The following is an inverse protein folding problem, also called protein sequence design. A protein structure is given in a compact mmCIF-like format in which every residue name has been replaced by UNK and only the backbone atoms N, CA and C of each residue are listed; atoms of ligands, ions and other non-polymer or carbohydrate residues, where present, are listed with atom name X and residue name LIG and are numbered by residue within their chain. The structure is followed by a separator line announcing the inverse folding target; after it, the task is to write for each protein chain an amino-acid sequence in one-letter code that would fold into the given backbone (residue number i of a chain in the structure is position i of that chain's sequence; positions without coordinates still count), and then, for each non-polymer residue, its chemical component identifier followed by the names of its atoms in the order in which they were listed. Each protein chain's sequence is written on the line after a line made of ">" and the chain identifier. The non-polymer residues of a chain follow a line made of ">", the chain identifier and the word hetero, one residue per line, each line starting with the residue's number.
data_IF_503416338257
#
_entry.id   IF_503416338257
#
_cell.length_a   1.000
_cell.length_b   1.000
_cell.length_c   1.000
_cell.angle_alpha   90.00
_cell.angle_beta   90.00
_cell.angle_gamma   90.00
#
_symmetry.space_group_name_H-M   'P 1'
#
loop_
_entity.id
_entity.type
_entity.pdbx_description
1 polymer ?
#
# COMPACT_ATOMS: atom_id res chain seq x y z
N UNK A 1 0.12 -12.03 -2.09
CA UNK A 1 -1.42 -12.23 -1.66
C UNK A 1 -1.66 -13.79 -1.80
N UNK A 2 -1.92 -14.42 -0.78
CA UNK A 2 -1.89 -15.89 -0.44
C UNK A 2 -2.93 -16.34 -1.18
N UNK A 3 -3.03 -17.52 -1.33
CA UNK A 3 -3.74 -18.40 -2.26
C UNK A 3 -5.32 -18.06 -1.33
N UNK A 4 -5.03 -18.40 0.23
CA UNK A 4 -6.32 -18.10 0.67
C UNK A 4 -7.21 -17.00 0.67
N UNK A 5 -6.32 -15.57 0.96
CA UNK A 5 -6.82 -14.41 0.71
C UNK A 5 -7.38 -13.71 -0.61
N UNK A 6 -6.62 -14.41 -1.55
CA UNK A 6 -7.60 -14.47 -3.03
C UNK A 6 -8.76 -14.85 -3.19
N UNK A 7 -8.96 -16.42 -2.50
CA UNK A 7 -9.94 -17.43 -2.42
C UNK A 7 -11.11 -16.05 -1.53
N UNK A 8 -10.84 -15.49 -0.50
CA UNK A 8 -11.19 -14.44 0.24
C UNK A 8 -12.32 -13.31 -0.11
N UNK A 9 -11.68 -12.65 -1.42
CA UNK A 9 -11.77 -11.41 -2.07
C UNK A 9 -12.53 -12.17 -3.01
N UNK A 10 -12.52 -12.96 -3.64
CA UNK A 10 -12.91 -13.64 -4.94
C UNK A 10 -14.84 -13.90 -3.99
N UNK A 11 -14.52 -14.56 -3.01
CA UNK A 11 -16.03 -14.98 -2.63
C UNK A 11 -16.51 -13.37 -2.40
N UNK A 12 -15.88 -12.62 -1.43
CA UNK A 12 -17.00 -11.44 -1.13
C UNK A 12 -17.29 -10.56 -2.42
N UNK A 13 -16.48 -10.68 -3.48
CA UNK A 13 -16.50 -9.83 -4.77
C UNK A 13 -18.16 -10.95 -5.14
N UNK A 14 -18.26 -11.90 -5.28
CA UNK A 14 -19.02 -12.58 -5.67
C UNK A 14 -20.57 -12.81 -4.90
N UNK A 15 -20.37 -12.38 -3.62
CA UNK A 15 -21.40 -12.15 -3.18
C UNK A 15 -21.63 -10.50 -2.76
N UNK A 16 -21.12 -9.56 -3.32
CA UNK A 16 -21.79 -8.39 -3.44
C UNK A 16 -22.44 -8.02 -4.75
N UNK A 17 -21.95 -8.76 -5.83
CA UNK A 17 -22.39 -8.69 -6.92
C UNK A 17 -23.85 -9.09 -7.23
N UNK A 18 -24.12 -9.98 -6.18
CA UNK A 18 -25.60 -10.60 -6.10
C UNK A 18 -26.77 -9.25 -5.80
N UNK A 19 -25.71 -8.32 -5.24
CA UNK A 19 -26.82 -7.51 -4.06
C UNK A 19 -26.95 -6.17 -5.32
N UNK A 20 -26.44 -6.08 -6.40
CA UNK A 20 -26.85 -5.07 -7.26
C UNK A 20 -28.25 -4.88 -7.32
N UNK A 21 -28.48 -3.59 -6.85
CA UNK A 21 -30.30 -3.21 -6.96
C UNK A 21 -30.34 -2.67 -7.77
N UNK A 22 -30.23 -2.25 -9.17
CA UNK A 22 -30.10 -1.80 -10.04
C UNK A 22 -31.27 -2.61 -11.00
N UNK A 23 -32.00 -1.56 -11.49
CA UNK A 23 -32.56 -2.77 -12.89
C UNK A 23 -31.73 -3.49 -13.87
N UNK A 24 -32.82 -4.81 -14.35
CA UNK A 24 -31.59 -5.74 -15.03
C UNK A 24 -30.82 -4.35 -16.23
N UNK A 25 -31.83 -4.17 -17.10
CA UNK A 25 -31.38 -3.18 -18.24
C UNK A 25 -30.30 -1.80 -17.79
N UNK A 26 -29.83 -1.50 -16.56
CA UNK A 26 -29.05 -0.88 -16.04
C UNK A 26 -27.89 -1.64 -15.24
N UNK A 27 -27.83 -3.12 -15.83
CA UNK A 27 -26.76 -4.00 -15.20
C UNK A 27 -25.97 -3.93 -16.33
N UNK A 28 -24.34 -3.69 -15.77
CA UNK A 28 -23.55 -4.30 -17.06
C UNK A 28 -22.42 -5.02 -16.54
N UNK A 29 -22.71 -6.14 -16.57
CA UNK A 29 -21.65 -6.87 -15.54
C UNK A 29 -20.19 -6.98 -16.23
N UNK A 30 -20.30 -6.59 -17.73
CA UNK A 30 -19.15 -6.77 -18.31
C UNK A 30 -18.08 -5.50 -17.70
N UNK A 31 -18.64 -4.22 -17.16
CA UNK A 31 -18.01 -3.19 -17.13
C UNK A 31 -18.05 -3.20 -15.63
N UNK A 32 -18.78 -3.91 -14.45
CA UNK A 32 -18.57 -3.84 -13.46
C UNK A 32 -17.41 -5.01 -12.86
N UNK A 33 -17.41 -5.87 -13.94
CA UNK A 33 -16.20 -6.66 -13.21
C UNK A 33 -14.73 -6.09 -14.11
N UNK A 34 -14.68 -5.33 -15.12
CA UNK A 34 -13.54 -4.17 -15.66
C UNK A 34 -13.18 -3.43 -14.59
N UNK A 35 -13.96 -2.88 -13.94
CA UNK A 35 -13.49 -1.51 -12.44
C UNK A 35 -13.26 -2.39 -11.66
N UNK A 36 -13.88 -3.45 -11.02
CA UNK A 36 -13.72 -4.53 -9.86
C UNK A 36 -11.99 -4.74 -10.10
N UNK A 37 -11.79 -5.44 -11.27
CA UNK A 37 -10.46 -6.57 -12.11
C UNK A 37 -9.61 -4.54 -11.89
N UNK A 38 -10.14 -3.71 -12.61
CA UNK A 38 -8.79 -2.29 -12.24
C UNK A 38 -8.39 -2.38 -11.30
N UNK A 39 -9.15 -1.94 -10.27
CA UNK A 39 -9.32 -1.72 -8.35
C UNK A 39 -8.02 -2.63 -8.03
N UNK A 40 -8.65 -4.15 -8.29
CA UNK A 40 -7.54 -5.37 -7.58
C UNK A 40 -6.44 -5.27 -8.51
N UNK A 41 -5.84 -5.15 -10.02
CA UNK A 41 -4.81 -4.63 -9.75
C UNK A 41 -3.76 -3.76 -9.25
N UNK A 42 -4.58 -2.52 -9.09
CA UNK A 42 -3.85 -1.21 -8.15
C UNK A 42 -3.75 -1.50 -7.00
N UNK A 43 -4.55 -1.90 -6.09
CA UNK A 43 -4.61 -1.95 -4.94
C UNK A 43 -4.22 -3.04 -4.36
N UNK A 44 -3.62 -3.40 -3.41
CA UNK A 44 -3.05 -4.45 -2.96
C UNK A 44 -3.62 -4.40 -1.50
N UNK A 45 -4.40 -5.71 -0.76
CA UNK A 45 -4.74 -6.06 0.00
C UNK A 45 -6.29 -5.42 0.70
N UNK A 46 -7.08 -5.52 -0.38
CA UNK A 46 -8.75 -4.74 0.11
C UNK A 46 -9.20 -5.25 1.44
N UNK A 47 -9.98 -4.93 2.70
CA UNK A 47 -10.58 -5.27 3.41
C UNK A 47 -11.98 -5.54 2.63
N UNK A 48 -13.15 -6.36 3.39
CA UNK A 48 -14.27 -7.02 3.02
C UNK A 48 -15.12 -5.54 2.75
N UNK A 49 -15.01 -4.39 3.52
CA UNK A 49 -15.55 -3.56 3.45
C UNK A 49 -15.28 -2.73 2.66
N UNK A 50 -13.60 -2.66 2.07
CA UNK A 50 -13.71 -1.98 0.68
C UNK A 50 -13.76 -2.35 -0.51
N UNK A 51 -13.82 -3.78 -0.11
CA UNK A 51 -14.60 -4.44 -1.60
C UNK A 51 -16.25 -4.18 -1.56
N UNK A 52 -16.50 -4.24 -0.31
CA UNK A 52 -18.05 -3.88 -0.51
C UNK A 52 -18.24 -2.48 -1.32
N UNK A 53 -17.50 -1.75 -0.90
CA UNK A 53 -17.68 -0.18 -1.34
C UNK A 53 -17.04 -0.23 -3.02
N UNK A 54 -16.50 -0.86 -3.60
CA UNK A 54 -15.76 -0.76 -4.76
C UNK A 54 -16.99 -1.83 -5.91
N UNK A 55 -17.64 -2.79 -5.11
CA UNK A 55 -18.74 -3.40 -6.15
C UNK A 55 -19.77 -2.49 -5.92
N UNK A 56 -20.38 -1.35 -4.71
CA UNK A 56 -21.20 -0.70 -5.00
C UNK A 56 -20.95 0.87 -5.69
N UNK A 57 -19.91 0.86 -6.11
CA UNK A 57 -19.36 2.19 -7.03
C UNK A 57 -19.13 1.44 -8.48
N UNK A 58 -19.03 0.04 -8.62
CA UNK A 58 -18.75 -0.03 -10.09
C UNK A 58 -20.30 -0.26 -10.51
N UNK A 59 -21.42 -0.50 -9.44
CA UNK A 59 -22.92 -0.10 -10.09
C UNK A 59 -23.18 1.19 -10.73
N UNK A 60 -22.52 2.23 -10.05
CA UNK A 60 -23.12 3.64 -9.83
C UNK A 60 -22.06 4.42 -11.20
N UNK A 61 -20.51 4.00 -11.32
CA UNK A 61 -19.72 4.88 -12.33
C UNK A 61 -20.29 5.26 -13.50
N UNK A 62 -20.92 4.23 -14.17
CA UNK A 62 -21.23 4.21 -15.63
C UNK A 62 -22.69 4.97 -15.75
N UNK A 63 -23.58 5.03 -14.45
CA UNK A 63 -25.07 5.39 -15.10
C UNK A 63 -25.09 6.81 -15.73
N UNK A 64 -25.86 7.21 -16.40
CA UNK A 64 -26.31 7.94 -16.98
C UNK A 64 -26.12 9.47 -15.77
N UNK A 65 -26.54 10.83 -15.96
CA UNK A 65 -26.19 11.51 -15.29
C UNK A 65 -27.75 11.62 -14.49
N UNK A 66 -29.11 11.39 -15.05
CA UNK A 66 -30.26 11.54 -14.03
C UNK A 66 -30.17 10.03 -13.70
N UNK A 67 -29.74 8.79 -13.74
CA UNK A 67 -29.63 7.50 -13.35
C UNK A 67 -28.46 7.50 -12.11
N UNK A 68 -27.43 8.35 -11.94
CA UNK A 68 -26.92 8.37 -11.24
C UNK A 68 -27.43 9.24 -9.57
N UNK A 69 -28.14 10.20 -10.10
CA UNK A 69 -29.14 11.14 -9.11
C UNK A 69 -30.41 9.98 -8.89
N UNK A 70 -30.59 9.52 -9.22
CA UNK A 70 -31.75 8.18 -9.20
C UNK A 70 -31.69 7.52 -7.93
N UNK A 71 -29.98 6.88 -8.05
CA UNK A 71 -29.89 5.71 -7.82
C UNK A 71 -29.24 5.37 -6.64
N UNK A 72 -28.17 6.93 -6.52
CA UNK A 72 -26.40 6.63 -5.77
C UNK A 72 -27.36 6.18 -4.20
N UNK A 73 -28.80 6.68 -3.54
CA UNK A 73 -29.10 6.64 -2.29
C UNK A 73 -29.47 5.18 -2.35
N UNK A 74 -30.25 4.27 -3.08
CA UNK A 74 -30.39 3.07 -2.91
C UNK A 74 -29.10 2.13 -3.31
N UNK A 75 -28.35 2.16 -4.13
CA UNK A 75 -27.08 1.75 -4.41
C UNK A 75 -26.54 1.51 -2.54
N UNK A 76 -26.03 2.91 -2.28
CA UNK A 76 -25.23 3.19 -0.89
C UNK A 76 -26.48 2.76 0.41
N UNK A 77 -27.82 2.21 0.10
CA UNK A 77 -28.29 1.58 1.14
C UNK A 77 -28.13 0.18 1.06
N UNK A 78 -28.18 -0.41 -0.13
CA UNK A 78 -28.05 -1.52 -0.47
C UNK A 78 -26.83 -2.40 -0.25
N UNK A 79 -25.66 -1.67 -0.28
CA UNK A 79 -24.29 -1.96 0.06
C UNK A 79 -23.97 -1.55 1.48
N UNK A 80 -24.93 -0.74 2.51
CA UNK A 80 -24.33 -0.37 3.50
C UNK A 80 -23.08 0.69 3.42
N UNK A 81 -23.39 1.13 2.28
CA UNK A 81 -22.07 2.41 2.41
C UNK A 81 -22.85 3.54 2.00
N UNK A 82 -21.88 4.50 2.19
CA UNK A 82 -22.54 6.14 2.31
C UNK A 82 -22.49 6.69 0.59
N UNK A 83 -23.22 7.45 0.55
CA UNK A 83 -22.95 8.43 -1.14
C UNK A 83 -21.97 9.04 -1.34
N UNK A 84 -21.39 9.23 0.14
CA UNK A 84 -19.97 10.23 -0.26
C UNK A 84 -18.80 9.44 -0.46
N UNK A 85 -19.19 7.58 -0.13
CA UNK A 85 -17.84 7.33 0.10
C UNK A 85 -17.53 6.30 -1.52
N UNK A 86 -19.19 6.07 -2.16
CA UNK A 86 -19.58 5.93 -3.87
C UNK A 86 -18.99 6.90 -4.55
N UNK A 87 -19.02 8.52 -4.54
CA UNK A 87 -18.30 9.45 -5.34
C UNK A 87 -17.26 9.39 -5.10
N UNK A 88 -16.42 9.41 -3.54
CA UNK A 88 -14.70 9.42 -3.42
C UNK A 88 -14.38 8.23 -4.03
N UNK A 89 -14.78 7.20 -4.30
CA UNK A 89 -14.59 6.26 -5.12
C UNK A 89 -14.43 6.27 -6.88
N UNK A 90 -15.43 6.62 -7.02
CA UNK A 90 -16.04 6.89 -8.23
C UNK A 90 -14.60 7.94 -8.81
N UNK A 91 -14.58 9.06 -8.19
CA UNK A 91 -13.04 9.95 -8.35
C UNK A 91 -11.60 9.17 -8.32
N UNK A 92 -11.61 8.26 -7.38
CA UNK A 92 -10.37 7.71 -7.37
C UNK A 92 -10.13 6.84 -8.78
N UNK A 93 -10.89 5.68 -8.89
CA UNK A 93 -11.13 5.30 -9.98
C UNK A 93 -10.94 5.66 -11.35
N UNK A 94 -11.88 6.82 -11.37
CA UNK A 94 -11.69 7.72 -12.98
C UNK A 94 -10.51 8.29 -12.86
N UNK A 95 -9.64 8.89 -11.72
CA UNK A 95 -8.08 9.81 -11.84
C UNK A 95 -7.53 8.37 -12.00
N UNK A 96 -7.49 7.08 -11.46
CA UNK A 96 -6.78 6.19 -11.66
C UNK A 96 -7.10 5.48 -13.29
N UNK A 97 -8.22 5.73 -13.71
CA UNK A 97 -8.13 5.30 -15.18
C UNK A 97 -7.45 5.99 -16.74
N UNK A 98 -7.83 7.01 -16.07
CA UNK A 98 -6.31 8.11 -16.64
C UNK A 98 -4.82 8.19 -16.91
N UNK A 99 -4.50 7.53 -15.64
CA UNK A 99 -3.01 7.46 -15.20
C UNK A 99 -2.79 6.25 -15.94
N UNK A 100 -1.82 6.39 -17.07
CA UNK A 100 -1.52 4.88 -17.05
C UNK A 100 -1.16 4.09 -16.45
N UNK A 101 -1.16 2.67 -16.88
CA UNK A 101 -1.45 1.68 -15.66
C UNK A 101 0.04 1.49 -14.50
N UNK A 102 0.15 1.96 -13.87
CA UNK A 102 1.34 1.96 -12.84
C UNK A 102 1.72 0.14 -13.28
N UNK A 103 2.66 0.18 -14.45
CA UNK A 103 3.38 -1.17 -14.64
C UNK A 103 3.95 -1.78 -13.12
N UNK A 104 3.50 -2.83 -12.69
CA UNK A 104 3.47 -3.49 -11.56
C UNK A 104 4.53 -4.29 -11.86
N UNK A 105 5.95 -3.30 -12.43
CA UNK A 105 7.29 -4.05 -12.50
C UNK A 105 7.47 -3.66 -11.45
N UNK A 106 7.38 -5.02 -10.83
CA UNK A 106 8.87 -5.49 -9.72
C UNK A 106 10.00 -5.56 -10.16
N UNK A 107 10.69 -4.23 -10.25
CA UNK A 107 12.56 -4.82 -10.76
C UNK A 107 12.70 -4.89 -8.61
N UNK A 108 13.54 -6.12 -9.25
CA UNK A 108 14.05 -6.50 -8.23
C UNK A 108 15.39 -5.07 -8.07
N UNK A 109 15.04 -4.67 -6.35
CA UNK A 109 16.01 -3.80 -5.85
C UNK A 109 17.64 -4.20 -6.15
N UNK A 110 18.19 -3.13 -6.51
CA UNK A 110 19.70 -3.68 -6.57
C UNK A 110 20.52 -3.44 -4.75
N UNK A 111 20.05 -4.69 -4.77
CA UNK A 111 20.41 -4.31 -3.19
C UNK A 111 22.22 -4.00 -3.15
N UNK A 112 23.01 -4.36 -3.76
CA UNK A 112 24.42 -4.38 -3.93
C UNK A 112 24.09 -1.99 -3.65
N UNK A 113 23.43 -1.99 -4.65
CA UNK A 113 23.16 -0.16 -4.75
C UNK A 113 23.05 0.06 -3.35
N UNK A 114 22.16 -0.35 -2.90
CA UNK A 114 21.62 -0.12 -1.11
C UNK A 114 22.63 -0.31 -0.14
N UNK A 115 23.18 -1.41 -0.60
CA UNK A 115 24.06 -1.68 0.67
C UNK A 115 25.64 -0.31 0.58
N UNK A 116 25.65 -0.25 -0.82
CA UNK A 116 26.97 0.65 -0.75
C UNK A 116 26.37 2.03 0.02
N UNK A 117 25.37 2.48 -0.80
CA UNK A 117 24.28 3.61 -0.09
C UNK A 117 24.47 4.16 1.16
N UNK A 118 24.25 2.73 1.92
CA UNK A 118 24.01 2.48 3.10
C UNK A 118 25.23 2.73 3.56
N UNK A 119 26.36 2.16 3.37
CA UNK A 119 27.81 2.47 4.30
C UNK A 119 28.00 3.85 3.68
N UNK A 120 28.25 4.64 2.75
CA UNK A 120 28.04 6.14 2.25
C UNK A 120 27.67 6.71 3.77
N UNK A 121 26.15 7.05 4.02
CA UNK A 121 25.78 7.77 4.68
C UNK A 121 25.45 7.16 6.27
N UNK A 122 26.53 6.29 7.19
CA UNK A 122 26.87 5.77 8.01
C UNK A 122 27.83 5.47 8.14
N UNK A 123 28.85 5.94 7.67
CA UNK A 123 30.46 5.68 7.40
C UNK A 123 30.89 6.79 8.86
N UNK A 124 30.35 8.22 9.07
CA UNK A 124 30.33 8.93 10.02
C UNK A 124 30.35 8.34 11.62
N UNK A 125 29.49 7.50 11.82
CA UNK A 125 29.42 6.77 12.63
C UNK A 125 30.23 5.56 13.25
N UNK A 126 31.04 5.12 12.31
CA UNK A 126 32.04 4.06 13.12
C UNK A 126 31.56 2.81 11.94
N UNK A 127 32.77 2.35 12.28
CA UNK A 127 32.53 0.28 11.73
C UNK A 127 31.37 -0.25 12.18
N UNK A 128 31.12 -0.37 13.25
CA UNK A 128 30.20 -0.88 14.47
C UNK A 128 28.84 -0.33 13.96
N UNK A 129 28.24 0.36 13.67
CA UNK A 129 27.22 1.24 13.52
C UNK A 129 26.52 0.45 11.84
N UNK A 130 27.79 0.84 11.25
CA UNK A 130 27.96 0.39 9.85
C UNK A 130 27.65 -1.04 9.28
N UNK A 131 28.44 -1.99 10.34
CA UNK A 131 28.28 -3.29 10.02
C UNK A 131 26.75 -4.06 10.88
N UNK A 132 26.30 -3.39 11.80
CA UNK A 132 24.96 -3.41 12.02
C UNK A 132 23.58 -3.28 11.40
N UNK A 133 23.53 -1.88 10.71
CA UNK A 133 23.33 -1.44 9.62
C UNK A 133 22.76 -2.31 8.27
N UNK A 134 24.21 -2.59 8.01
CA UNK A 134 24.33 -3.83 6.62
C UNK A 134 23.89 -5.12 7.19
N UNK A 135 24.16 -6.03 8.42
CA UNK A 135 23.40 -6.58 8.93
C UNK A 135 21.85 -6.64 8.72
N UNK A 136 21.16 -5.66 9.51
CA UNK A 136 19.89 -5.36 9.28
C UNK A 136 19.31 -5.36 7.67
N UNK A 137 19.83 -4.39 6.86
CA UNK A 137 19.39 -4.78 5.69
C UNK A 137 19.51 -5.73 4.90
N UNK A 138 20.37 -6.35 5.29
CA UNK A 138 20.50 -7.84 4.54
C UNK A 138 19.40 -8.85 4.93
N UNK A 139 18.87 -8.92 6.27
CA UNK A 139 18.30 -9.45 6.91
C UNK A 139 17.05 -9.11 6.58
N UNK A 140 16.47 -7.79 6.15
CA UNK A 140 15.32 -7.36 5.73
C UNK A 140 14.65 -7.89 4.45
N UNK A 141 15.60 -7.48 3.26
CA UNK A 141 16.09 -7.70 2.47
C UNK A 141 15.65 -9.34 2.07
N UNK A 142 16.24 -10.06 2.74
CA UNK A 142 15.98 -12.04 2.79
C UNK A 142 14.49 -12.22 3.27
N UNK A 143 13.84 -11.25 3.96
CA UNK A 143 12.79 -11.55 4.95
C UNK A 143 11.62 -11.15 4.79
N UNK A 144 11.74 -9.97 4.02
CA UNK A 144 10.36 -8.77 3.37
C UNK A 144 10.03 -10.03 1.99
N UNK A 145 8.95 -9.84 1.76
CA UNK A 145 8.10 -10.73 0.88
C UNK A 145 8.75 -9.89 -0.43
N UNK A 146 9.51 -10.43 -1.62
CA UNK A 146 10.24 -10.75 -2.42
C UNK A 146 10.02 -9.84 -3.49
N UNK A 147 8.70 -8.43 -3.22
CA UNK A 147 8.48 -7.48 -4.06
C UNK A 147 8.32 -6.24 -3.43
N UNK A 148 9.37 -4.98 -3.72
CA UNK A 148 9.46 -3.86 -3.47
C UNK A 148 8.91 -3.05 -4.68
N UNK A 149 7.74 -2.09 -4.53
CA UNK A 149 6.89 -1.46 -5.72
C UNK A 149 8.30 -0.66 -6.06
N UNK A 150 8.20 -0.51 -7.36
CA UNK A 150 9.54 0.09 -8.54
C UNK A 150 9.83 1.15 -7.87
N UNK A 151 8.24 2.13 -7.01
CA UNK A 151 8.09 3.80 -6.82
C UNK A 151 8.75 3.62 -5.31
N UNK A 152 9.29 2.50 -4.65
CA UNK A 152 10.19 3.03 -3.47
C UNK A 152 11.32 3.84 -3.14
N UNK A 153 11.37 4.36 -2.92
CA UNK A 153 12.48 5.17 -2.67
C UNK A 153 13.60 4.52 -2.01
N UNK A 154 14.80 3.97 -1.97
CA UNK A 154 15.86 3.09 -1.09
C UNK A 154 16.24 4.05 -0.09
N UNK A 155 16.71 5.15 -0.36
CA UNK A 155 16.50 6.06 0.74
C UNK A 155 16.14 6.17 2.42
N UNK A 156 14.98 5.69 1.55
CA UNK A 156 13.60 5.67 2.86
C UNK A 156 13.89 4.25 3.31
N UNK A 157 14.61 3.35 3.09
CA UNK A 157 14.74 2.06 3.84
C UNK A 157 16.12 2.19 4.69
N UNK A 158 17.14 2.89 3.95
CA UNK A 158 18.23 2.88 4.55
C UNK A 158 17.82 4.02 5.73
N UNK A 159 17.16 5.04 5.53
CA UNK A 159 16.84 6.21 7.05
C UNK A 159 15.96 4.80 7.64
N UNK A 160 15.61 3.71 7.55
CA UNK A 160 14.60 3.33 8.45
C UNK A 160 15.39 2.75 9.42
N UNK A 161 16.56 1.81 8.62
CA UNK A 161 17.38 0.99 9.05
C UNK A 161 18.29 1.81 10.30
N UNK A 162 18.88 3.16 9.91
CA UNK A 162 19.60 4.05 10.81
C UNK A 162 18.54 4.16 11.93
N UNK A 163 17.58 4.54 11.69
CA UNK A 163 16.67 4.83 13.15
C UNK A 163 16.68 3.44 13.67
N UNK A 164 16.65 2.65 13.20
CA UNK A 164 16.27 1.05 13.97
C UNK A 164 17.22 0.98 14.29
N UNK A 165 18.82 0.80 14.25
CA UNK A 165 20.05 0.60 14.98
C UNK A 165 20.02 1.50 15.88
N UNK A 166 20.25 2.63 15.71
CA UNK A 166 19.91 4.02 16.48
C UNK A 166 19.42 3.57 17.69
N UNK A 167 18.16 3.39 17.57
CA UNK A 167 17.29 3.70 19.01
C UNK A 167 17.42 2.29 19.73
N UNK A 168 17.60 1.18 18.93
CA UNK A 168 17.69 0.08 19.58
C UNK A 168 19.37 -0.34 20.69
N UNK A 169 20.21 -0.18 19.74
CA UNK A 169 21.23 -0.56 19.81
C UNK A 169 22.18 0.21 20.64
N UNK A 170 21.87 1.93 20.31
CA UNK A 170 22.78 2.86 20.34
C UNK A 170 21.79 4.17 20.95
N UNK A 171 21.20 4.30 22.14
CA UNK A 171 20.24 4.94 22.45
C UNK A 171 21.08 6.56 23.02
N UNK A 172 22.62 6.57 22.81
CA UNK A 172 23.10 7.76 23.03
C UNK A 172 23.30 8.45 22.14
N UNK A 173 22.80 7.76 20.78
CA UNK A 173 23.21 8.69 19.57
C UNK A 173 21.58 9.45 19.55
N UNK A 174 20.21 9.06 20.09
CA UNK A 174 19.25 9.50 19.99
C UNK A 174 18.67 11.01 19.69
N UNK A 175 19.61 11.46 19.73
CA UNK A 175 19.52 13.01 19.02
C UNK A 175 18.53 13.57 17.37
N UNK A 176 19.03 12.33 16.82
CA UNK A 176 18.13 12.03 15.50
C UNK A 176 16.98 11.66 15.68
N UNK A 177 15.68 12.72 15.54
CA UNK A 177 14.69 12.42 15.47
C UNK A 177 14.35 11.87 14.06
N UNK A 178 13.10 11.30 14.12
CA UNK A 178 12.24 10.72 12.38
C UNK A 178 12.79 11.79 11.33
N UNK A 179 11.75 12.88 12.00
CA UNK A 179 11.86 14.38 10.92
C UNK A 179 13.51 14.62 10.48
N UNK A 180 14.70 14.45 11.47
CA UNK A 180 15.90 14.97 10.93
C UNK A 180 16.74 13.70 9.77
N UNK A 181 16.15 12.52 9.93
CA UNK A 181 16.36 11.37 9.22
C UNK A 181 15.56 11.39 7.97
N UNK A 182 14.31 12.25 8.28
CA UNK A 182 13.64 12.40 6.48
C UNK A 182 14.43 13.33 5.70
N UNK A 183 14.65 14.49 6.37
CA UNK A 183 15.28 15.07 6.14
C UNK A 183 16.62 14.69 5.32
N UNK A 184 17.68 14.45 5.92
CA UNK A 184 18.88 13.84 5.48
C UNK A 184 18.81 12.93 4.60
N UNK A 185 17.83 11.97 4.34
CA UNK A 185 17.81 11.38 3.19
C UNK A 185 16.67 11.96 2.08
N UNK A 186 16.09 12.83 2.09
CA UNK A 186 15.13 13.44 1.59
C UNK A 186 13.91 12.90 0.85
N UNK A 187 13.40 12.59 2.17
CA UNK A 187 12.05 11.83 2.30
C UNK A 187 11.07 11.90 2.92
N UNK A 188 9.96 10.89 3.00
CA UNK A 188 8.98 12.05 3.74
C UNK A 188 8.87 10.92 5.26
N UNK A 189 9.01 11.96 6.35
CA UNK A 189 9.07 11.22 7.67
C UNK A 189 7.60 9.78 7.81
N UNK A 190 6.72 9.51 7.39
CA UNK A 190 5.53 8.70 6.88
C UNK A 190 6.36 7.82 6.04
N UNK A 191 6.96 7.97 5.10
CA UNK A 191 7.80 6.98 4.72
C UNK A 191 8.66 5.89 5.32
N UNK A 192 9.78 6.63 6.05
CA UNK A 192 10.51 6.17 7.72
C UNK A 192 9.87 5.57 8.33
N UNK A 193 8.72 6.02 8.66
CA UNK A 193 8.02 5.41 9.32
C UNK A 193 7.27 3.84 8.94
N UNK A 194 6.93 4.10 8.03
CA UNK A 194 6.09 2.47 7.51
C UNK A 194 7.13 1.97 7.41
N UNK A 195 8.52 2.30 6.70
CA UNK A 195 9.60 1.27 6.35
C UNK A 195 10.41 0.61 7.93
N UNK A 196 10.68 1.75 8.94
CA UNK A 196 10.51 1.15 10.18
C UNK A 196 9.44 0.13 10.49
N UNK A 197 7.98 0.47 10.99
CA UNK A 197 7.37 -0.40 10.90
C UNK A 197 7.46 -1.89 10.15
N UNK A 198 7.82 -2.28 9.25
CA UNK A 198 8.06 -3.07 8.42
C UNK A 198 9.51 -3.59 8.96
N UNK A 199 10.87 -3.04 9.00
CA UNK A 199 11.85 -3.60 9.65
C UNK A 199 11.62 -4.60 10.85
N UNK A 200 10.70 -3.55 12.02
CA UNK A 200 10.54 -4.27 12.94
C UNK A 200 9.94 -5.40 13.19
N UNK A 201 8.49 -5.39 11.80
CA UNK A 201 7.68 -6.86 11.80
C UNK A 201 8.42 -7.78 11.04
N UNK A 202 9.54 -7.72 10.19
CA UNK A 202 10.33 -8.79 9.50
C UNK A 202 11.23 -9.19 9.87
N UNK A 203 11.73 -8.56 10.99
CA UNK A 203 13.30 -8.87 11.38
C UNK A 203 13.16 -8.89 12.77
N UNK A 204 12.54 -8.94 13.22
CA UNK A 204 11.72 -9.49 14.85
C UNK A 204 12.95 -8.47 16.22
N UNK A 205 12.78 -7.54 15.50
CA UNK A 205 13.07 -6.44 16.46
C UNK A 205 11.80 -5.81 17.39
N UNK A 206 10.95 -6.74 17.90
CA UNK A 206 10.48 -6.51 19.00
C UNK A 206 11.35 -6.00 20.10
N UNK A 207 11.38 -5.11 20.92
CA UNK A 207 11.80 -4.57 21.81
C UNK A 207 11.08 -5.20 22.82
N UNK A 208 11.74 -6.65 23.43
CA UNK A 208 11.39 -6.52 25.06
C UNK A 208 11.31 -6.10 25.99
N UNK A 209 10.45 -5.43 26.05
CA UNK A 209 9.98 -4.27 27.61
C UNK A 209 9.57 -5.35 28.65
#
# INVERSE_FOLDING_TARGET
>A
MDKREKMKTEQAIERYKKMNPLPHEKQDEAMYDEIIQHVLKRTDDLTEDEIRAVVATSCYMYLVPADKRAFIGVIANSYDVTEREIVEWDKAINTSLEEPSPEKKTIPFDVEEVLLYSRTVMSHYGVLIEEEAQHLLRHFFEAFPKTIKRNVNYRSIVGAVEYAVIVTNHPELKEFDQQTLANKYEVSRTSLAVWYKNIKKYCGQEAVL
#
